data_IF_945722399907
#
_entry.id   IF_945722399907
#
_cell.length_a   1.000
_cell.length_b   1.000
_cell.length_c   1.000
_cell.angle_alpha   90.00
_cell.angle_beta   90.00
_cell.angle_gamma   90.00
#
_symmetry.space_group_name_H-M   'P 1'
#
loop_
_entity.id
_entity.type
_entity.pdbx_description
1 polymer ?
#
# COMPACT_ATOMS: atom_id res chain seq x y z
N UNK A 1 45.14 -12.64 -17.71
CA UNK A 1 44.61 -13.63 -17.04
C UNK A 1 43.05 -13.69 -16.87
N UNK A 2 42.34 -13.87 -17.98
CA UNK A 2 40.80 -13.54 -18.01
C UNK A 2 39.94 -14.79 -17.46
N UNK A 3 39.40 -13.93 -16.68
CA UNK A 3 37.96 -14.39 -15.94
C UNK A 3 36.76 -15.34 -16.46
N UNK A 4 36.76 -16.03 -16.51
CA UNK A 4 35.63 -16.58 -17.64
C UNK A 4 34.73 -16.58 -16.16
N UNK A 5 33.69 -15.94 -16.74
CA UNK A 5 32.13 -15.50 -16.26
C UNK A 5 31.70 -17.22 -16.17
N UNK A 6 31.64 -17.64 -15.15
CA UNK A 6 31.00 -18.89 -14.94
C UNK A 6 29.25 -18.38 -14.89
N UNK A 7 28.77 -18.61 -16.28
CA UNK A 7 27.22 -18.62 -16.49
C UNK A 7 26.33 -18.53 -15.50
N UNK A 8 26.04 -18.31 -14.43
CA UNK A 8 25.00 -18.87 -13.30
C UNK A 8 23.57 -19.24 -13.99
N UNK A 9 23.30 -20.67 -14.19
CA UNK A 9 21.96 -20.88 -14.53
C UNK A 9 20.83 -19.72 -14.12
N UNK A 10 20.21 -19.19 -14.71
CA UNK A 10 18.89 -18.35 -14.66
C UNK A 10 18.28 -19.33 -13.41
N UNK A 11 18.09 -18.48 -12.39
CA UNK A 11 17.50 -18.45 -11.33
C UNK A 11 16.16 -19.46 -11.95
N UNK A 12 15.36 -19.98 -11.36
CA UNK A 12 14.23 -20.80 -11.44
C UNK A 12 13.13 -19.89 -11.81
N UNK A 13 12.70 -19.40 -13.02
CA UNK A 13 11.43 -18.58 -12.75
C UNK A 13 10.37 -19.31 -11.71
N UNK A 14 10.31 -18.34 -10.49
CA UNK A 14 9.44 -18.83 -9.54
C UNK A 14 7.87 -19.28 -10.37
N UNK A 15 7.72 -20.49 -9.98
CA UNK A 15 6.32 -20.72 -10.58
C UNK A 15 5.38 -19.65 -10.37
N UNK A 16 4.59 -19.41 -11.48
CA UNK A 16 3.45 -18.47 -11.99
C UNK A 16 3.13 -17.82 -10.31
N UNK A 17 3.19 -16.31 -10.45
CA UNK A 17 2.45 -16.01 -9.51
C UNK A 17 1.63 -16.07 -8.69
N UNK A 18 1.67 -17.15 -8.10
CA UNK A 18 0.63 -17.80 -7.36
C UNK A 18 0.29 -17.43 -5.87
N UNK A 19 0.53 -16.07 -5.34
CA UNK A 19 -0.62 -15.89 -4.09
C UNK A 19 -2.27 -15.21 -4.72
N UNK A 20 -2.81 -15.67 -4.73
CA UNK A 20 -4.43 -14.69 -4.99
C UNK A 20 -3.93 -13.54 -4.69
N UNK A 21 -3.69 -12.71 -6.06
CA UNK A 21 -3.59 -11.53 -5.96
C UNK A 21 -5.29 -10.88 -6.24
N UNK A 22 -5.71 -10.69 -4.88
CA UNK A 22 -6.87 -9.94 -4.59
C UNK A 22 -6.88 -8.74 -4.95
N UNK A 23 -6.72 -8.33 -5.93
CA UNK A 23 -6.34 -7.08 -6.52
C UNK A 23 -7.68 -5.85 -7.31
N UNK A 24 -8.65 -6.91 -7.40
CA UNK A 24 -10.01 -6.75 -7.49
C UNK A 24 -11.00 -6.24 -6.70
N UNK A 25 -10.16 -7.06 -5.51
CA UNK A 25 -11.13 -6.80 -4.04
C UNK A 25 -10.59 -5.64 -3.57
N UNK A 26 -9.36 -5.80 -3.37
CA UNK A 26 -8.76 -4.70 -2.75
C UNK A 26 -9.13 -3.04 -3.56
N UNK A 27 -9.31 -2.92 -4.44
CA UNK A 27 -9.70 -2.04 -5.50
C UNK A 27 -11.29 -1.52 -5.10
N UNK A 28 -12.75 -2.46 -5.03
CA UNK A 28 -13.83 -3.03 -4.39
C UNK A 28 -13.69 -2.00 -3.34
N UNK A 29 -12.87 -2.28 -2.32
CA UNK A 29 -12.90 -2.42 -0.79
C UNK A 29 -12.32 -1.04 -0.63
N UNK A 30 -11.37 -0.38 -1.70
CA UNK A 30 -11.29 1.03 -2.10
C UNK A 30 -12.37 2.41 -1.90
N UNK A 31 -12.87 1.55 -3.09
CA UNK A 31 -13.93 2.55 -3.66
C UNK A 31 -15.27 2.71 -2.88
N UNK A 32 -15.39 1.23 -2.40
CA UNK A 32 -16.36 1.36 -0.87
C UNK A 32 -16.25 2.50 0.15
N UNK A 33 -14.76 2.51 0.06
CA UNK A 33 -14.35 3.46 1.11
C UNK A 33 -14.19 5.05 0.35
N UNK A 34 -14.20 5.65 -0.87
CA UNK A 34 -13.98 6.53 -1.77
C UNK A 34 -13.61 8.14 -1.07
N UNK A 35 -14.93 8.07 -0.42
CA UNK A 35 -15.39 9.20 0.47
C UNK A 35 -15.20 9.12 2.12
N UNK A 36 -14.63 8.45 2.33
CA UNK A 36 -13.89 8.37 3.48
C UNK A 36 -12.58 8.38 4.02
N UNK A 37 -12.16 8.74 5.19
CA UNK A 37 -10.46 8.54 5.73
C UNK A 37 -9.76 7.34 5.69
N UNK A 38 -9.26 7.67 4.70
CA UNK A 38 -7.99 6.44 4.85
C UNK A 38 -6.74 6.24 4.96
N UNK A 39 -5.89 5.79 5.83
CA UNK A 39 -4.83 5.67 6.52
C UNK A 39 -4.17 4.52 6.01
N UNK A 40 -2.62 4.95 5.88
CA UNK A 40 -1.73 3.73 5.56
C UNK A 40 -0.22 3.75 6.35
N UNK A 41 -0.26 3.05 7.10
CA UNK A 41 0.86 2.25 7.81
C UNK A 41 1.87 1.55 7.58
N UNK A 42 2.78 1.41 7.29
CA UNK A 42 4.27 0.64 7.25
C UNK A 42 5.45 0.69 8.28
N UNK A 43 5.69 -0.66 8.13
CA UNK A 43 6.88 -0.62 9.32
C UNK A 43 7.82 -1.52 8.79
N UNK A 44 9.60 -1.45 9.42
CA UNK A 44 10.26 -1.68 8.47
C UNK A 44 10.48 -1.59 7.25
N UNK A 45 11.04 -2.44 6.17
CA UNK A 45 11.30 -2.23 5.27
C UNK A 45 9.59 -1.86 4.46
N UNK A 46 8.78 -2.08 4.72
CA UNK A 46 7.20 -1.74 4.44
C UNK A 46 6.99 -0.21 4.44
N UNK A 47 7.68 0.06 5.17
CA UNK A 47 7.17 1.78 5.25
C UNK A 47 7.27 2.47 3.99
N UNK A 48 8.54 1.93 3.20
CA UNK A 48 8.77 3.08 1.92
C UNK A 48 7.67 2.02 1.21
N UNK A 49 7.13 1.01 0.90
CA UNK A 49 6.17 0.64 0.30
C UNK A 49 4.75 1.30 0.46
N UNK A 50 4.39 1.62 2.07
CA UNK A 50 3.35 2.15 2.49
C UNK A 50 3.29 3.67 2.04
N UNK A 51 4.36 4.23 1.84
CA UNK A 51 4.45 5.76 1.43
C UNK A 51 4.70 6.30 0.23
N UNK A 52 4.78 5.36 -0.97
CA UNK A 52 4.50 5.02 -2.27
C UNK A 52 2.69 4.61 -2.52
N UNK A 53 2.22 3.96 -1.58
CA UNK A 53 0.93 3.83 -1.53
C UNK A 53 -0.02 5.00 -1.51
N UNK A 54 0.46 5.88 -0.19
CA UNK A 54 -0.08 7.11 0.19
C UNK A 54 -0.10 7.79 -1.08
N UNK A 55 1.20 8.09 -1.73
CA UNK A 55 1.46 8.75 -2.94
C UNK A 55 0.40 8.99 -4.12
N UNK A 56 0.28 7.28 -4.05
CA UNK A 56 -0.68 6.86 -5.35
C UNK A 56 -1.98 6.73 -5.14
N UNK A 57 -2.49 6.63 -4.12
CA UNK A 57 -4.24 6.85 -3.65
C UNK A 57 -4.14 8.48 -3.95
N UNK A 58 -3.35 9.26 -3.22
CA UNK A 58 -3.65 11.03 -2.83
C UNK A 58 -3.58 11.49 -4.70
N UNK A 59 -2.83 10.76 -5.41
CA UNK A 59 -2.88 11.28 -6.99
C UNK A 59 -4.18 10.70 -7.59
N UNK A 60 -4.62 9.88 -7.03
CA UNK A 60 -6.16 9.27 -7.44
C UNK A 60 -7.31 10.01 -6.58
N UNK A 61 -7.15 11.42 -5.84
CA UNK A 61 -8.16 11.98 -5.13
C UNK A 61 -8.60 11.09 -3.90
N UNK A 62 -8.03 9.61 -3.28
CA UNK A 62 -8.48 9.62 -2.09
C UNK A 62 -8.05 10.34 -0.99
N UNK A 63 -8.60 10.39 -0.16
CA UNK A 63 -8.58 11.06 1.54
C UNK A 63 -7.84 10.08 2.51
N UNK A 64 -6.03 10.24 2.06
CA UNK A 64 -5.15 10.05 2.83
C UNK A 64 -4.59 10.58 3.79
N UNK A 65 -4.87 10.06 4.95
CA UNK A 65 -4.46 10.74 6.29
C UNK A 65 -2.64 10.01 7.13
N UNK A 66 -1.93 10.88 7.39
CA UNK A 66 -0.81 10.73 8.03
C UNK A 66 -1.29 9.93 9.30
N UNK A 67 -0.60 8.61 9.06
CA UNK A 67 -1.18 7.49 10.22
C UNK A 67 -0.56 8.16 11.58
N UNK A 68 -1.42 8.21 12.78
CA UNK A 68 -1.20 8.24 14.17
C UNK A 68 -1.94 7.19 14.62
N UNK A 69 -1.62 6.70 15.89
CA UNK A 69 -2.66 5.89 16.47
C UNK A 69 -4.13 6.31 17.24
N UNK A 70 -3.68 8.27 17.48
CA UNK A 70 -4.49 8.98 18.02
C UNK A 70 -5.08 9.53 16.87
N UNK A 71 -4.55 9.71 15.95
CA UNK A 71 -5.64 10.22 14.68
C UNK A 71 -6.81 9.10 14.23
N UNK A 72 -6.54 7.95 13.83
CA UNK A 72 -7.45 6.85 13.73
C UNK A 72 -8.25 6.74 15.15
N UNK A 73 -8.17 6.73 16.15
CA UNK A 73 -9.24 6.90 17.47
C UNK A 73 -9.73 8.26 17.31
N UNK A 74 -9.10 9.38 17.06
CA UNK A 74 -9.82 10.53 17.38
C UNK A 74 -11.38 10.40 16.23
N UNK A 75 -10.77 10.10 14.79
CA UNK A 75 -11.83 9.84 13.79
C UNK A 75 -13.20 9.09 13.51
N UNK A 76 -12.69 7.53 15.01
CA UNK A 76 -13.72 6.68 14.96
C UNK A 76 -14.60 7.46 16.21
N UNK A 77 -13.84 7.93 16.92
CA UNK A 77 -14.90 8.56 17.91
C UNK A 77 -15.94 9.39 17.44
N UNK A 78 -15.56 10.14 16.01
CA UNK A 78 -16.79 10.99 15.44
C UNK A 78 -17.83 10.18 14.24
N UNK A 79 -17.98 8.61 14.13
CA UNK A 79 -17.98 7.66 13.97
C UNK A 79 -17.83 8.02 12.41
N UNK A 80 -16.86 8.30 12.01
CA UNK A 80 -16.21 8.61 10.28
C UNK A 80 -15.23 7.28 10.36
N UNK A 81 -15.54 5.94 10.86
CA UNK A 81 -15.13 4.57 10.25
C UNK A 81 -14.14 4.86 8.48
N UNK A 82 -13.15 4.28 8.23
CA UNK A 82 -12.72 4.26 6.78
C UNK A 82 -12.03 3.37 6.75
N UNK A 83 -10.78 3.38 5.97
CA UNK A 83 -9.90 2.13 5.66
C UNK A 83 -8.49 2.23 6.52
N UNK A 84 -7.65 0.94 6.63
CA UNK A 84 -6.42 1.23 7.13
C UNK A 84 -5.58 0.25 6.21
N UNK A 85 -4.59 0.27 5.83
CA UNK A 85 -3.82 -0.47 5.06
C UNK A 85 -2.64 -0.35 6.10
N UNK A 86 -1.90 -1.53 6.24
CA UNK A 86 -0.72 -2.27 6.93
C UNK A 86 -0.11 -3.14 6.34
N UNK A 87 1.08 -2.16 6.10
CA UNK A 87 2.40 -3.28 5.15
C UNK A 87 3.57 -3.14 6.01
N UNK A 88 3.56 -4.54 6.60
CA UNK A 88 4.17 -5.07 7.04
C UNK A 88 4.99 -7.15 7.03
N UNK A 89 6.00 -6.51 6.42
CA UNK A 89 6.48 -8.24 6.22
C UNK A 89 6.30 -9.19 7.20
N UNK A 90 6.63 -9.18 8.07
CA UNK A 90 6.32 -10.38 9.04
C UNK A 90 4.76 -10.49 9.67
N UNK A 91 3.98 -9.51 9.86
CA UNK A 91 2.96 -9.13 9.86
C UNK A 91 3.10 -9.14 11.88
N UNK A 92 3.60 -8.78 12.00
CA UNK A 92 4.14 -8.67 13.49
C UNK A 92 3.80 -7.76 14.36
N UNK A 93 4.66 -6.50 13.55
CA UNK A 93 5.41 -5.18 14.17
C UNK A 93 3.48 -4.17 14.59
N UNK A 94 2.66 -4.44 13.68
CA UNK A 94 1.54 -3.66 13.67
C UNK A 94 0.65 -4.47 14.04
N UNK A 95 0.72 -5.28 14.71
CA UNK A 95 -0.16 -6.45 15.44
C UNK A 95 -0.97 -4.92 16.29
N UNK A 96 -0.59 -4.56 16.67
CA UNK A 96 -1.55 -3.62 18.49
C UNK A 96 -2.36 -2.63 16.99
N UNK A 97 -1.73 -2.49 16.43
CA UNK A 97 -2.62 -1.53 15.40
C UNK A 97 -3.99 -1.94 14.49
N UNK A 98 -3.15 -2.98 14.13
CA UNK A 98 -4.20 -3.83 13.62
C UNK A 98 -5.55 -4.41 14.49
N UNK A 99 -5.32 -4.93 15.78
CA UNK A 99 -6.36 -4.78 16.94
C UNK A 99 -6.97 -3.53 17.26
N UNK A 100 -6.55 -2.44 17.44
CA UNK A 100 -6.98 -1.24 17.52
C UNK A 100 -8.26 -0.91 16.44
N UNK A 101 -7.91 -1.19 15.09
CA UNK A 101 -8.28 -0.52 13.92
C UNK A 101 -9.54 -1.39 13.88
N UNK A 102 -9.46 -2.78 14.26
CA UNK A 102 -10.88 -3.56 13.93
C UNK A 102 -11.77 -3.66 14.99
N UNK A 103 -11.08 -3.12 16.23
CA UNK A 103 -11.77 -2.83 17.74
C UNK A 103 -13.36 -1.89 17.32
N UNK A 104 -12.04 -0.72 16.52
CA UNK A 104 -12.88 0.34 16.43
C UNK A 104 -13.69 0.41 14.80
N UNK A 105 -13.91 -0.72 14.13
CA UNK A 105 -14.76 -1.04 13.12
C UNK A 105 -13.90 -0.62 11.70
N UNK A 106 -12.56 -0.36 11.52
CA UNK A 106 -12.11 -0.17 10.01
C UNK A 106 -12.23 -1.15 9.66
N UNK A 107 -12.13 -0.77 8.04
CA UNK A 107 -11.91 -1.86 7.26
C UNK A 107 -10.37 -2.06 6.62
N UNK A 108 -9.78 -3.46 6.90
CA UNK A 108 -8.42 -3.41 7.00
C UNK A 108 -7.67 -3.94 6.35
N UNK A 109 -6.92 -3.71 5.32
CA UNK A 109 -6.28 -4.41 4.20
C UNK A 109 -4.93 -4.35 4.33
N UNK A 110 -4.45 -5.56 4.84
CA UNK A 110 -3.04 -6.05 5.22
C UNK A 110 -2.21 -6.44 4.42
N UNK A 111 -1.04 -5.89 3.61
CA UNK A 111 -0.19 -6.24 3.09
C UNK A 111 1.26 -7.18 3.84
N UNK A 112 0.99 -8.44 3.57
CA UNK A 112 2.20 -9.02 4.29
C UNK A 112 2.73 -10.44 3.77
N UNK A 113 4.29 -10.92 4.41
CA UNK A 113 4.20 -12.19 4.05
C UNK A 113 4.05 -13.36 4.09
N UNK A 114 3.61 -13.31 5.63
CA UNK A 114 3.12 -14.69 6.44
C UNK A 114 1.34 -14.05 6.31
N UNK A 115 0.68 -15.21 5.98
CA UNK A 115 -0.67 -15.31 6.04
C UNK A 115 -1.25 -15.29 7.53
N UNK A 116 -0.33 -16.08 8.32
CA UNK A 116 -1.07 -16.52 9.83
C UNK A 116 -0.23 -15.46 10.63
N UNK A 117 0.24 -14.69 10.51
CA UNK A 117 0.37 -13.68 10.96
C UNK A 117 -0.74 -13.08 11.69
N UNK A 118 -0.94 -11.81 13.08
CA UNK A 118 -1.60 -10.93 13.65
C UNK A 118 -2.60 -10.04 12.68
N UNK A 119 -1.80 -9.50 11.76
CA UNK A 119 -1.76 -8.38 10.92
C UNK A 119 -3.10 -8.84 10.20
N UNK A 120 -2.98 -10.42 9.48
CA UNK A 120 -3.35 -11.24 8.63
C UNK A 120 -4.83 -11.69 9.01
N UNK A 121 -5.14 -12.03 10.19
CA UNK A 121 -5.95 -12.75 10.77
C UNK A 121 -7.35 -11.65 11.03
N UNK A 122 -6.82 -10.57 11.66
CA UNK A 122 -7.42 -9.24 11.69
C UNK A 122 -7.91 -8.56 10.56
N UNK A 123 -7.56 -8.49 9.37
CA UNK A 123 -7.90 -8.08 8.15
C UNK A 123 -8.97 -8.07 6.86
N UNK A 124 -9.71 -7.42 7.01
CA UNK A 124 -11.06 -7.65 6.29
C UNK A 124 -10.09 -8.24 4.85
N UNK A 125 -9.51 -7.93 3.96
CA UNK A 125 -8.89 -8.31 3.28
C UNK A 125 -7.00 -8.73 3.03
N UNK A 126 -6.38 -9.52 2.72
CA UNK A 126 -4.80 -10.05 2.81
C UNK A 126 -4.50 -10.31 1.46
N UNK A 127 -3.35 -9.13 1.39
CA UNK A 127 -2.61 -9.21 0.09
C UNK A 127 -1.13 -10.04 0.64
N UNK A 128 -1.11 -11.48 0.38
CA UNK A 128 0.13 -12.19 0.92
C UNK A 128 1.17 -12.15 -0.35
N UNK A 129 2.48 -11.46 0.19
CA UNK A 129 4.13 -11.39 -0.90
C UNK A 129 4.74 -11.43 -0.29
N UNK A 130 5.18 -12.96 -0.89
CA UNK A 130 5.78 -13.75 0.11
C UNK A 130 7.26 -13.30 0.22
N UNK A 131 8.04 -13.54 1.01
CA UNK A 131 9.81 -12.60 0.72
C UNK A 131 10.94 -14.16 0.46
N UNK A 132 11.83 -13.73 0.28
CA UNK A 132 12.66 -15.12 -0.11
C UNK A 132 13.58 -14.65 1.30
N UNK A 133 12.94 -15.70 2.17
CA UNK A 133 13.83 -15.53 3.16
C UNK A 133 15.05 -16.05 3.56
N UNK A 134 16.14 -15.20 3.45
CA UNK A 134 17.57 -15.25 3.85
C UNK A 134 17.84 -16.81 4.57
N UNK A 135 18.77 -17.39 4.27
CA UNK A 135 19.22 -18.34 5.66
C UNK A 135 20.81 -17.48 6.07
N UNK A 136 21.02 -17.57 7.57
CA UNK A 136 22.39 -17.48 7.39
C UNK A 136 23.88 -17.70 7.09
N UNK A 137 23.67 -18.98 6.53
CA UNK A 137 24.58 -19.32 5.30
C UNK A 137 24.45 -19.02 3.81
N UNK A 138 23.39 -18.35 3.56
CA UNK A 138 23.20 -18.04 2.18
C UNK A 138 22.07 -16.67 1.89
N UNK A 139 22.85 -15.20 2.26
CA UNK A 139 22.16 -14.24 1.89
C UNK A 139 21.29 -14.21 0.30
N UNK A 140 20.11 -14.30 1.04
CA UNK A 140 19.21 -13.85 -0.53
C UNK A 140 18.65 -12.69 -0.31
N UNK A 141 18.63 -11.37 -1.35
CA UNK A 141 17.77 -10.28 -1.19
C UNK A 141 16.17 -10.57 -0.68
N UNK A 142 16.16 -9.64 0.03
CA UNK A 142 14.80 -9.94 0.68
C UNK A 142 13.91 -8.29 -0.14
N UNK A 143 12.70 -9.31 -1.47
CA UNK A 143 11.95 -7.93 -1.74
C UNK A 143 10.18 -8.09 -1.41
N UNK A 144 10.49 -8.36 -0.11
CA UNK A 144 8.95 -7.56 -0.17
C UNK A 144 8.63 -6.62 -0.30
N UNK A 145 9.68 -5.53 0.23
CA UNK A 145 9.48 -3.91 -0.10
C UNK A 145 8.85 -3.56 -1.46
N UNK A 146 9.88 -4.55 -2.39
CA UNK A 146 9.62 -4.15 -4.37
C UNK A 146 8.11 -5.11 -4.50
N UNK A 147 7.86 -6.14 -4.02
CA UNK A 147 6.53 -6.87 -4.06
C UNK A 147 5.67 -5.98 -3.74
N UNK A 148 5.62 -5.36 -2.45
CA UNK A 148 4.86 -4.56 -2.22
C UNK A 148 4.34 -2.85 -2.84
N UNK A 149 5.44 -2.45 -3.45
CA UNK A 149 5.66 -1.65 -4.32
C UNK A 149 4.73 -1.42 -6.10
N UNK A 150 5.45 -3.03 -6.88
CA UNK A 150 4.70 -3.39 -7.63
C UNK A 150 3.65 -3.81 -7.83
N UNK A 151 2.69 -4.24 -6.57
CA UNK A 151 1.32 -4.43 -6.16
C UNK A 151 0.69 -3.10 -6.51
N UNK A 152 1.14 -2.26 -5.58
CA UNK A 152 0.68 -0.84 -5.55
C UNK A 152 0.13 0.19 -6.78
N UNK A 153 1.53 -0.30 -7.83
CA UNK A 153 1.63 -0.13 -9.02
C UNK A 153 0.36 -0.76 -9.44
N UNK A 154 0.14 -2.02 -9.59
CA UNK A 154 -0.75 -2.89 -10.57
C UNK A 154 -1.86 -2.21 -10.07
N UNK A 155 -2.55 -1.89 -8.68
CA UNK A 155 -3.57 -1.05 -7.84
C UNK A 155 -3.85 -0.04 -8.71
N UNK A 156 -2.99 0.94 -8.82
CA UNK A 156 -3.07 2.08 -9.70
C UNK A 156 -3.30 2.41 -10.68
N UNK A 157 -2.48 1.62 -11.53
CA UNK A 157 -3.31 1.07 -13.07
C UNK A 157 -4.64 1.03 -13.63
N UNK A 158 -5.51 0.25 -12.23
CA UNK A 158 -7.06 0.16 -12.35
C UNK A 158 -7.67 1.36 -11.24
N UNK A 159 -7.27 2.33 -10.95
CA UNK A 159 -7.63 2.98 -10.17
C UNK A 159 -8.10 4.10 -10.84
N UNK A 160 -9.49 4.44 -10.99
CA UNK A 160 -10.20 5.73 -11.73
C UNK A 160 -9.75 6.94 -10.36
N UNK A 161 -9.70 8.13 -11.27
CA UNK A 161 -8.93 9.43 -10.99
C UNK A 161 -10.65 9.70 -10.46
N UNK A 162 -10.80 10.35 -8.56
CA UNK A 162 -11.98 10.84 -8.54
C UNK A 162 -12.00 11.91 -8.23
N UNK A 163 -11.42 12.59 -8.74
CA UNK A 163 -11.42 13.97 -9.31
C UNK A 163 -11.27 14.00 -10.87
N UNK A 164 -12.44 14.03 -11.34
CA UNK A 164 -12.04 14.96 -12.93
C UNK A 164 -11.38 16.13 -13.35
N UNK A 165 -10.22 15.95 -13.50
CA UNK A 165 -9.83 17.62 -13.86
C UNK A 165 -11.23 18.61 -14.77
N UNK A 166 -11.81 19.06 -14.08
CA UNK A 166 -12.71 20.11 -14.94
C UNK A 166 -12.04 20.29 -16.05
N UNK A 167 -12.55 21.10 -16.82
CA UNK A 167 -11.92 22.41 -18.02
C UNK A 167 -11.58 23.44 -17.06
N UNK A 168 -12.78 23.60 -15.67
CA UNK A 168 -12.54 24.87 -15.52
C UNK A 168 -11.15 25.09 -14.45
N UNK A 169 -10.84 23.61 -14.09
CA UNK A 169 -9.33 23.62 -13.76
C UNK A 169 -8.23 23.91 -13.59
N UNK A 170 -8.10 23.37 -15.39
CA UNK A 170 -6.99 23.72 -16.28
C UNK A 170 -7.28 25.17 -16.58
N UNK A 171 -8.59 25.83 -16.50
CA UNK A 171 -8.33 27.37 -16.68
C UNK A 171 -8.03 28.21 -15.57
N UNK A 172 -8.22 27.49 -14.70
CA UNK A 172 -8.04 28.05 -13.16
C UNK A 172 -6.67 28.18 -13.20
N UNK A 173 -5.82 26.81 -13.16
CA UNK A 173 -4.30 27.13 -12.71
C UNK A 173 -3.76 27.39 -14.67
N UNK A 174 -4.37 27.75 -15.71
CA UNK A 174 -3.76 28.60 -16.55
C UNK A 174 -3.89 30.38 -16.12
N UNK A 175 -4.53 30.65 -15.48
CA UNK A 175 -4.80 31.97 -15.45
C UNK A 175 -4.12 32.19 -14.26
N UNK A 176 -3.70 31.62 -13.13
CA UNK A 176 -3.06 31.72 -12.16
C UNK A 176 -1.54 31.66 -12.62
N UNK A 177 -1.34 30.92 -13.66
CA UNK A 177 0.38 31.13 -14.07
C UNK A 177 0.37 32.39 -15.15
N UNK A 178 -0.77 32.99 -15.97
CA UNK A 178 -0.56 34.16 -16.65
C UNK A 178 -0.83 35.32 -15.81
N UNK A 179 -1.17 35.27 -14.27
CA UNK A 179 -1.01 36.20 -13.42
C UNK A 179 0.81 36.09 -12.61
N UNK A 180 1.33 35.31 -12.72
CA UNK A 180 2.19 35.31 -12.29
C UNK A 180 3.54 35.27 -13.23
N UNK A 181 3.00 35.18 -14.47
CA UNK A 181 4.23 36.04 -15.37
C UNK A 181 4.04 37.42 -15.91
N UNK A 182 2.80 37.58 -15.53
CA UNK A 182 2.28 39.77 -15.93
C UNK A 182 2.91 40.46 -14.44
N UNK A 183 3.43 39.96 -13.15
CA UNK A 183 3.99 40.34 -12.47
C UNK A 183 5.55 40.57 -12.21
#
# INVERSE_FOLDING_TARGET
RRYLVQQSKPPATPDSPGGSIVLPEVQNLLLDNKDKSIFVYGAGDGAFAADYLVSTLLSHGFCCLSYTRQALIAQARRNHTGMLFLVNESGIALADDACIAHDFGYCICAITGNPSSPVARLATITVILRSNKSKPQSYEPDFFCARAMTFTSYLEARLPYLFENSIADHIALSNIRKMEDAG
#
